data_IF_134496756309
#
_entry.id   IF_134496756309
#
_cell.length_a   1.000
_cell.length_b   1.000
_cell.length_c   1.000
_cell.angle_alpha   90.00
_cell.angle_beta   90.00
_cell.angle_gamma   90.00
#
_symmetry.space_group_name_H-M   'P 1'
#
loop_
_entity.id
_entity.type
_entity.pdbx_description
1 polymer ?
#
# COMPACT_ATOMS: atom_id res chain seq x y z
N UNK A 1 67.67 -3.23 -20.47
CA UNK A 1 66.70 -3.86 -22.37
C UNK A 1 65.57 -3.38 -21.79
N UNK A 2 65.05 -2.54 -22.92
CA UNK A 2 63.96 -0.77 -22.85
C UNK A 2 62.65 -1.92 -23.88
N UNK A 3 61.61 -1.45 -23.55
CA UNK A 3 60.18 -1.31 -24.22
C UNK A 3 59.47 -1.47 -23.01
N UNK A 4 59.05 0.02 -22.59
CA UNK A 4 58.22 1.05 -23.10
C UNK A 4 56.39 0.62 -23.96
N UNK A 5 55.35 0.28 -23.85
CA UNK A 5 54.08 0.57 -24.69
C UNK A 5 53.35 1.76 -23.82
N UNK A 6 52.98 2.14 -24.42
CA UNK A 6 52.39 3.69 -24.09
C UNK A 6 50.90 2.87 -25.13
N UNK A 7 49.92 2.87 -24.50
CA UNK A 7 48.28 3.60 -25.34
C UNK A 7 47.59 4.17 -25.09
N UNK A 8 47.64 5.30 -25.10
CA UNK A 8 46.11 6.36 -24.68
C UNK A 8 45.57 5.92 -25.49
N UNK A 9 44.33 5.73 -25.35
CA UNK A 9 42.76 5.75 -26.12
C UNK A 9 42.16 7.11 -25.55
N UNK A 10 41.90 8.38 -26.08
CA UNK A 10 40.87 9.14 -25.68
C UNK A 10 39.68 9.29 -26.38
N UNK A 11 38.83 8.51 -26.25
CA UNK A 11 37.84 8.83 -26.70
C UNK A 11 36.87 10.17 -26.46
N UNK A 12 36.92 10.90 -27.05
CA UNK A 12 35.92 12.17 -27.29
C UNK A 12 34.49 12.26 -27.30
N UNK A 13 33.74 12.83 -26.20
CA UNK A 13 32.88 13.19 -25.88
C UNK A 13 31.53 13.25 -26.62
N UNK A 14 30.26 13.21 -26.32
CA UNK A 14 29.02 13.66 -27.51
C UNK A 14 28.26 14.52 -26.15
N UNK A 15 28.11 15.52 -26.45
CA UNK A 15 26.93 16.20 -25.58
C UNK A 15 25.70 15.98 -25.81
N UNK A 16 25.37 15.05 -25.40
CA UNK A 16 23.60 14.94 -25.47
C UNK A 16 22.56 16.14 -25.03
N UNK A 17 22.27 16.64 -26.70
CA UNK A 17 21.45 17.90 -26.17
C UNK A 17 19.85 17.75 -25.53
N UNK A 18 19.89 18.67 -24.61
CA UNK A 18 18.58 18.81 -23.61
C UNK A 18 17.52 19.18 -24.22
N UNK A 19 16.58 18.73 -24.65
CA UNK A 19 15.37 19.55 -25.42
C UNK A 19 14.07 20.22 -24.31
N UNK A 20 14.33 21.10 -23.85
CA UNK A 20 13.19 21.61 -22.42
C UNK A 20 12.22 21.81 -23.54
N UNK A 21 11.11 20.96 -23.21
CA UNK A 21 9.15 20.78 -23.04
C UNK A 21 9.00 22.56 -22.07
N UNK A 22 8.43 23.23 -22.80
CA UNK A 22 7.59 24.70 -22.29
C UNK A 22 6.65 24.22 -22.12
N UNK A 23 5.94 24.27 -20.83
CA UNK A 23 4.90 23.82 -20.15
C UNK A 23 4.01 25.23 -20.23
N UNK A 24 2.48 25.06 -21.08
CA UNK A 24 1.86 26.11 -21.54
C UNK A 24 1.02 26.40 -19.94
N UNK A 25 0.82 27.56 -19.43
CA UNK A 25 -0.11 27.64 -18.66
C UNK A 25 -1.44 28.04 -19.10
N UNK A 26 -2.51 26.91 -18.28
CA UNK A 26 -3.92 27.23 -18.67
C UNK A 26 -4.20 28.39 -17.58
N UNK A 27 -4.32 29.46 -18.27
CA UNK A 27 -5.49 30.43 -17.44
C UNK A 27 -6.72 29.94 -17.51
N UNK A 28 -6.93 29.59 -16.47
CA UNK A 28 -8.21 29.70 -15.80
C UNK A 28 -9.33 31.02 -15.56
N UNK A 29 -10.47 30.55 -16.50
CA UNK A 29 -11.32 32.19 -16.45
C UNK A 29 -12.02 32.11 -15.29
N UNK A 30 -11.81 33.31 -14.45
CA UNK A 30 -12.57 33.44 -13.55
C UNK A 30 -13.93 33.70 -13.95
N UNK A 31 -15.20 32.86 -14.18
CA UNK A 31 -16.57 32.85 -14.02
C UNK A 31 -17.40 33.88 -13.42
N UNK A 32 -17.83 35.32 -13.64
CA UNK A 32 -18.83 36.21 -12.66
C UNK A 32 -19.98 35.60 -12.65
N UNK A 33 -20.43 35.58 -11.39
CA UNK A 33 -21.81 34.89 -11.08
C UNK A 33 -22.83 35.98 -10.70
N UNK A 34 -23.78 36.41 -11.61
CA UNK A 34 -24.73 37.62 -11.68
C UNK A 34 -25.46 37.18 -10.66
N UNK A 35 -25.48 37.84 -9.00
CA UNK A 35 -26.17 38.04 -8.17
C UNK A 35 -27.67 38.58 -8.77
N UNK A 36 -28.73 37.07 -8.59
CA UNK A 36 -29.86 37.41 -9.19
C UNK A 36 -30.65 38.00 -7.44
N UNK A 37 -31.75 39.00 -7.83
CA UNK A 37 -32.21 39.58 -6.77
C UNK A 37 -33.67 38.64 -6.62
N UNK A 38 -33.42 38.00 -5.59
CA UNK A 38 -35.24 37.26 -5.37
C UNK A 38 -36.13 38.62 -4.68
N UNK A 39 -36.83 38.64 -5.76
CA UNK A 39 -38.28 39.61 -5.28
C UNK A 39 -38.98 38.56 -3.96
N UNK A 40 -38.75 39.18 -3.26
CA UNK A 40 -39.32 38.96 -1.93
C UNK A 40 -40.67 38.70 -2.31
N UNK A 41 -41.15 37.45 -1.97
CA UNK A 41 -42.87 37.25 -2.19
C UNK A 41 -43.28 36.82 -0.86
N UNK A 42 -44.11 37.92 -0.30
CA UNK A 42 -44.79 37.65 1.08
C UNK A 42 -45.12 36.27 0.85
N UNK A 43 -44.72 35.65 2.66
CA UNK A 43 -45.09 34.50 3.13
C UNK A 43 -46.54 34.71 3.25
N UNK A 44 -47.40 33.57 3.03
CA UNK A 44 -48.79 33.34 3.46
C UNK A 44 -48.44 33.01 5.09
N UNK A 45 -49.58 33.86 6.13
CA UNK A 45 -49.82 33.58 7.27
C UNK A 45 -49.45 32.19 7.76
N UNK A 46 -48.28 32.71 9.28
CA UNK A 46 -47.74 31.44 9.99
C UNK A 46 -49.32 30.32 10.54
N UNK A 47 -49.04 29.34 9.44
CA UNK A 47 -50.60 28.42 10.01
C UNK A 47 -49.71 28.11 11.40
N UNK A 48 -50.06 27.97 12.75
CA UNK A 48 -49.51 27.10 13.74
C UNK A 48 -49.36 25.78 13.29
N UNK A 49 -48.11 25.23 13.03
CA UNK A 49 -47.73 23.96 12.80
C UNK A 49 -47.77 23.24 14.25
N UNK A 50 -48.82 22.58 14.13
CA UNK A 50 -48.76 21.52 15.35
C UNK A 50 -47.81 20.64 15.31
N UNK A 51 -45.93 20.62 16.02
CA UNK A 51 -44.93 19.97 16.08
C UNK A 51 -45.45 18.65 16.59
N UNK A 52 -46.35 18.41 17.28
CA UNK A 52 -46.56 17.27 18.21
C UNK A 52 -47.04 16.37 17.04
N UNK A 53 -47.72 16.37 16.02
CA UNK A 53 -47.88 15.23 15.04
C UNK A 53 -46.64 14.53 14.35
N UNK A 54 -46.24 15.52 13.55
CA UNK A 54 -44.67 15.49 13.17
C UNK A 54 -44.28 14.52 13.71
N UNK A 55 -43.72 14.78 14.89
CA UNK A 55 -42.55 13.48 15.90
C UNK A 55 -43.47 12.29 15.92
N UNK A 56 -44.73 12.00 15.59
CA UNK A 56 -45.27 10.53 15.64
C UNK A 56 -44.40 10.02 13.95
N UNK A 57 -44.59 10.84 12.99
CA UNK A 57 -44.11 10.38 11.52
C UNK A 57 -42.46 10.16 11.95
N UNK A 58 -41.80 10.85 12.16
CA UNK A 58 -40.47 10.59 12.68
C UNK A 58 -40.60 9.01 13.58
N UNK A 59 -40.83 8.52 13.59
CA UNK A 59 -40.73 7.29 14.44
C UNK A 59 -39.34 6.65 13.30
N UNK A 60 -38.40 6.85 13.79
CA UNK A 60 -36.85 6.51 13.56
C UNK A 60 -37.06 5.18 13.08
N UNK A 61 -36.69 4.31 11.95
CA UNK A 61 -36.90 2.76 11.63
C UNK A 61 -36.04 2.48 12.32
N UNK A 62 -36.57 1.02 13.45
CA UNK A 62 -36.06 0.29 14.71
C UNK A 62 -35.33 -1.06 13.58
N UNK A 63 -34.39 -0.22 12.74
CA UNK A 63 -33.30 -1.02 12.34
C UNK A 63 -33.18 -2.47 13.27
N UNK A 64 -33.41 -3.63 13.12
CA UNK A 64 -33.43 -4.84 13.71
C UNK A 64 -32.06 -5.09 14.15
N UNK A 65 -31.88 -5.30 15.46
CA UNK A 65 -30.76 -5.47 15.91
C UNK A 65 -29.40 -6.82 14.76
N UNK A 66 -30.28 -7.52 14.48
CA UNK A 66 -30.32 -9.26 14.14
C UNK A 66 -29.44 -8.84 12.50
N UNK A 67 -29.68 -7.48 11.89
CA UNK A 67 -29.71 -7.33 10.27
C UNK A 67 -28.23 -6.80 10.19
N UNK A 68 -27.97 -5.99 11.43
CA UNK A 68 -26.70 -5.14 11.36
C UNK A 68 -25.81 -6.46 11.23
N UNK A 69 -26.00 -7.57 11.82
CA UNK A 69 -24.78 -8.50 12.55
C UNK A 69 -24.57 -9.63 10.84
N UNK A 70 -25.56 -9.63 10.15
CA UNK A 70 -25.73 -10.88 9.19
C UNK A 70 -24.64 -8.92 7.96
N UNK A 71 -25.33 -8.13 7.43
CA UNK A 71 -24.44 -7.51 6.66
C UNK A 71 -22.80 -7.50 7.10
N UNK A 72 -22.65 -6.99 8.25
CA UNK A 72 -21.25 -7.24 8.85
C UNK A 72 -20.23 -8.67 8.37
N UNK A 73 -21.01 -9.24 8.65
CA UNK A 73 -20.56 -11.11 8.04
C UNK A 73 -19.57 -10.81 6.61
N UNK A 74 -21.59 -10.57 5.79
CA UNK A 74 -20.97 -10.89 4.13
C UNK A 74 -19.95 -9.44 3.66
N UNK A 75 -19.82 -8.71 4.69
CA UNK A 75 -19.06 -7.08 4.60
C UNK A 75 -17.67 -7.74 4.97
N UNK A 76 -17.10 -8.51 5.80
CA UNK A 76 -15.83 -9.36 6.03
C UNK A 76 -15.64 -10.23 5.05
N UNK A 77 -16.65 -11.22 4.59
CA UNK A 77 -16.16 -12.48 3.97
C UNK A 77 -15.64 -11.11 2.68
N UNK A 78 -16.49 -10.14 2.33
CA UNK A 78 -15.97 -9.85 0.97
C UNK A 78 -14.74 -9.08 0.81
N UNK A 79 -13.97 -8.55 2.09
CA UNK A 79 -12.61 -7.57 2.20
C UNK A 79 -11.84 -9.36 2.30
N UNK A 80 -12.18 -9.88 2.87
CA UNK A 80 -11.15 -11.19 3.05
C UNK A 80 -11.08 -11.58 1.34
N UNK A 81 -11.81 -11.33 0.91
CA UNK A 81 -11.66 -12.16 -0.43
C UNK A 81 -10.55 -10.81 -1.92
N UNK A 82 -10.92 -9.77 -1.23
CA UNK A 82 -10.41 -8.77 -1.71
C UNK A 82 -8.70 -8.54 -1.26
N UNK A 83 -8.51 -9.20 -0.14
CA UNK A 83 -7.30 -9.15 0.18
C UNK A 83 -6.17 -10.40 -0.68
N UNK A 84 -6.89 -11.35 -0.48
CA UNK A 84 -6.48 -12.55 -1.38
C UNK A 84 -5.90 -12.35 -2.82
N UNK A 85 -6.81 -11.65 -3.52
CA UNK A 85 -7.20 -11.09 -4.87
C UNK A 85 -5.91 -10.14 -5.01
N UNK A 86 -5.93 -8.67 -4.30
CA UNK A 86 -5.15 -8.08 -4.10
C UNK A 86 -2.68 -8.98 -3.53
N UNK A 87 -3.52 -9.88 -2.66
CA UNK A 87 -1.92 -10.18 -2.00
C UNK A 87 -1.35 -11.35 -2.84
N UNK A 88 -2.28 -12.19 -3.46
CA UNK A 88 -1.70 -13.13 -3.71
C UNK A 88 -0.85 -12.91 -5.30
N UNK A 89 -0.58 -12.04 -6.32
CA UNK A 89 -0.06 -11.66 -7.25
C UNK A 89 1.23 -10.88 -7.05
N UNK A 90 1.24 -10.62 -5.29
CA UNK A 90 2.54 -9.72 -4.98
C UNK A 90 3.64 -11.18 -4.57
N UNK A 91 2.65 -11.66 -3.62
CA UNK A 91 3.22 -13.27 -3.20
C UNK A 91 3.84 -14.23 -4.51
N UNK A 92 3.05 -14.40 -5.30
CA UNK A 92 3.40 -15.14 -6.52
C UNK A 92 4.59 -15.01 -7.56
N UNK A 93 4.37 -13.31 -7.56
CA UNK A 93 5.87 -13.08 -8.54
C UNK A 93 6.55 -12.78 -7.67
N UNK A 94 6.78 -12.52 -6.19
CA UNK A 94 7.95 -12.96 -5.21
C UNK A 94 8.57 -14.01 -5.41
N UNK A 95 7.94 -15.37 -5.17
CA UNK A 95 8.51 -16.13 -5.22
C UNK A 95 8.64 -16.74 -6.85
N UNK A 96 8.30 -16.33 -7.41
CA UNK A 96 8.46 -16.36 -8.84
C UNK A 96 9.95 -16.46 -9.78
N UNK A 97 10.06 -14.60 -8.93
CA UNK A 97 11.35 -14.08 -9.26
C UNK A 97 12.51 -14.50 -8.54
N UNK A 98 12.40 -15.30 -7.41
CA UNK A 98 12.79 -15.72 -6.53
C UNK A 98 13.84 -17.39 -7.15
N UNK A 99 12.38 -18.09 -7.78
CA UNK A 99 13.26 -19.43 -7.77
C UNK A 99 13.57 -19.39 -9.49
N UNK A 100 12.55 -18.73 -10.16
CA UNK A 100 13.17 -18.59 -12.13
C UNK A 100 13.49 -17.52 -12.56
N UNK A 101 13.96 -16.99 -12.25
CA UNK A 101 14.51 -15.39 -13.11
C UNK A 101 16.33 -16.04 -13.22
N UNK A 102 16.71 -14.66 -13.60
CA UNK A 102 18.34 -15.62 -14.47
C UNK A 102 19.09 -15.53 -13.25
N UNK A 103 19.59 -16.84 -12.76
CA UNK A 103 20.62 -17.06 -11.66
C UNK A 103 21.61 -16.57 -11.44
N UNK A 104 22.12 -15.68 -12.70
CA UNK A 104 23.07 -14.68 -12.84
C UNK A 104 23.37 -13.50 -12.08
N UNK A 105 21.71 -12.72 -12.42
CA UNK A 105 21.36 -11.79 -11.96
C UNK A 105 20.85 -11.62 -10.74
N UNK A 106 19.96 -12.95 -10.16
CA UNK A 106 19.31 -12.87 -7.96
C UNK A 106 20.49 -13.38 -7.37
N UNK A 107 21.13 -13.94 -7.79
CA UNK A 107 22.50 -14.95 -6.94
C UNK A 107 23.96 -14.15 -6.95
N UNK A 108 23.86 -13.07 -7.05
CA UNK A 108 24.67 -12.03 -6.98
C UNK A 108 25.27 -11.76 -5.38
N UNK A 109 26.27 -12.05 -5.19
CA UNK A 109 26.81 -12.54 -3.90
C UNK A 109 27.26 -10.89 -3.73
N UNK A 110 27.21 -10.58 -2.51
CA UNK A 110 27.71 -9.37 -2.09
C UNK A 110 29.05 -9.20 -0.57
N UNK A 111 30.18 -8.76 -1.02
CA UNK A 111 31.31 -9.10 0.09
C UNK A 111 31.04 -8.75 1.33
N UNK A 112 29.67 -7.53 1.30
CA UNK A 112 29.47 -7.45 2.81
C UNK A 112 28.48 -8.47 3.36
N UNK A 113 27.64 -8.89 2.71
CA UNK A 113 26.08 -9.49 3.42
C UNK A 113 26.27 -11.15 2.46
N UNK A 114 26.52 -11.85 3.27
CA UNK A 114 26.02 -13.16 2.40
C UNK A 114 24.49 -13.88 2.11
N UNK A 115 23.68 -12.53 1.74
CA UNK A 115 22.26 -12.57 1.54
C UNK A 115 22.17 -12.61 0.42
N UNK A 116 21.85 -13.34 -0.78
CA UNK A 116 21.58 -12.81 -2.52
C UNK A 116 20.13 -12.24 -2.18
N UNK A 117 19.83 -11.36 -3.59
CA UNK A 117 18.75 -10.99 -4.03
C UNK A 117 17.61 -12.24 -4.03
N UNK A 118 18.15 -13.31 -4.57
CA UNK A 118 17.36 -14.11 -4.35
C UNK A 118 16.47 -14.87 -3.08
N UNK A 119 17.43 -14.80 -2.36
CA UNK A 119 17.35 -15.57 -0.99
C UNK A 119 16.37 -14.59 -0.68
N UNK A 120 16.24 -13.31 -0.07
CA UNK A 120 15.63 -12.04 0.13
C UNK A 120 14.10 -12.14 -0.67
N UNK A 121 13.80 -12.55 -1.90
CA UNK A 121 12.55 -12.53 -2.18
C UNK A 121 12.12 -14.06 -2.25
N UNK A 122 12.74 -15.15 -1.89
CA UNK A 122 12.31 -16.38 -1.37
C UNK A 122 11.56 -15.91 0.11
N UNK A 123 12.45 -15.67 1.11
CA UNK A 123 12.04 -15.09 2.09
C UNK A 123 10.61 -14.23 2.39
N UNK A 124 10.95 -13.51 1.53
CA UNK A 124 9.34 -12.40 1.45
C UNK A 124 8.17 -13.06 1.33
N UNK A 125 8.12 -13.64 -0.48
CA UNK A 125 7.28 -14.74 -0.66
C UNK A 125 6.93 -15.73 0.58
N UNK A 126 7.53 -16.78 0.62
CA UNK A 126 7.06 -17.16 1.97
C UNK A 126 6.78 -16.93 3.46
N UNK A 127 6.93 -15.53 3.55
CA UNK A 127 6.86 -14.73 4.83
C UNK A 127 5.48 -14.37 4.72
N UNK A 128 5.08 -13.69 3.37
CA UNK A 128 3.89 -12.86 2.87
C UNK A 128 2.94 -13.99 3.08
N UNK A 129 3.13 -14.90 2.50
CA UNK A 129 2.35 -16.32 2.20
C UNK A 129 1.91 -16.57 3.40
N UNK A 130 3.38 -16.91 4.55
CA UNK A 130 2.21 -17.23 6.40
C UNK A 130 1.56 -16.20 6.63
N UNK A 131 1.93 -14.71 6.05
CA UNK A 131 0.97 -13.74 7.52
C UNK A 131 -0.57 -13.68 6.51
N UNK A 132 -0.41 -14.19 5.38
CA UNK A 132 -1.91 -13.75 4.26
C UNK A 132 -2.58 -15.43 4.97
N UNK A 133 -1.92 -16.61 5.05
CA UNK A 133 -2.67 -17.30 5.78
C UNK A 133 -3.50 -17.20 7.83
N UNK A 134 -2.31 -16.30 8.30
CA UNK A 134 -2.62 -15.99 9.80
C UNK A 134 -3.76 -14.64 9.69
N UNK A 135 -3.89 -14.08 8.73
CA UNK A 135 -4.99 -12.64 8.24
C UNK A 135 -6.50 -13.92 7.44
N UNK A 136 -6.09 -14.70 6.95
CA UNK A 136 -7.49 -15.48 6.92
C UNK A 136 -8.15 -16.41 7.84
N UNK A 137 -7.21 -16.79 9.09
CA UNK A 137 -7.72 -17.40 10.12
C UNK A 137 -7.99 -16.89 11.43
N UNK A 138 -7.37 -15.04 11.32
CA UNK A 138 -8.44 -13.97 12.52
C UNK A 138 -9.31 -13.80 11.51
N UNK A 139 -9.29 -13.66 10.28
CA UNK A 139 -10.71 -12.84 10.31
C UNK A 139 -11.68 -14.24 10.04
N UNK A 140 -11.91 -15.46 10.50
CA UNK A 140 -12.76 -16.44 10.69
C UNK A 140 -12.52 -16.18 12.33
N UNK A 141 -12.20 -16.20 12.95
CA UNK A 141 -11.58 -15.80 14.19
C UNK A 141 -12.76 -14.82 14.81
N UNK A 142 -12.35 -13.73 14.07
CA UNK A 142 -13.25 -12.59 14.68
C UNK A 142 -14.93 -12.38 14.20
N UNK A 143 -15.44 -13.48 13.20
CA UNK A 143 -17.16 -13.59 12.76
C UNK A 143 -16.96 -14.78 14.21
N UNK A 144 -16.66 -15.27 14.93
CA UNK A 144 -16.98 -16.44 15.93
C UNK A 144 -16.73 -15.43 17.53
N UNK A 145 -15.75 -14.65 18.20
CA UNK A 145 -15.20 -13.79 19.13
C UNK A 145 -16.49 -13.09 19.20
N UNK A 146 -17.17 -13.21 20.29
CA UNK A 146 -17.63 -11.84 20.99
C UNK A 146 -16.31 -11.30 21.59
N UNK A 147 -16.73 -9.87 21.84
CA UNK A 147 -15.49 -8.74 21.74
C UNK A 147 -14.98 -8.38 23.08
N UNK A 148 -14.11 -9.42 23.93
CA UNK A 148 -14.49 -9.30 25.01
C UNK A 148 -13.14 -10.14 25.71
N UNK A 149 -12.08 -10.83 24.55
CA UNK A 149 -10.96 -11.62 24.45
C UNK A 149 -9.81 -11.07 24.84
N UNK A 150 -8.90 -12.13 25.79
CA UNK A 150 -7.33 -12.10 25.43
C UNK A 150 -6.64 -12.41 23.97
N UNK A 151 -8.00 -12.81 23.77
CA UNK A 151 -6.91 -13.48 21.79
C UNK A 151 -7.27 -11.98 21.14
N UNK A 152 -7.83 -11.10 21.35
CA UNK A 152 -7.94 -9.85 20.49
C UNK A 152 -6.54 -9.17 20.75
N UNK A 153 -5.75 -9.33 22.11
CA UNK A 153 -4.73 -8.83 22.40
C UNK A 153 -3.73 -9.33 21.80
N UNK A 154 -3.53 -10.81 21.79
CA UNK A 154 -2.66 -11.65 20.83
C UNK A 154 -2.42 -11.59 19.43
N UNK A 155 -3.57 -11.15 18.86
CA UNK A 155 -3.66 -10.52 17.16
C UNK A 155 -3.32 -9.68 17.17
N UNK A 156 -3.34 -8.49 17.90
CA UNK A 156 -2.87 -7.46 18.18
C UNK A 156 -1.22 -6.90 18.06
N UNK A 157 -0.48 -8.17 19.16
CA UNK A 157 0.74 -8.48 19.36
C UNK A 157 1.35 -9.01 17.91
N UNK A 158 1.31 -9.89 17.66
CA UNK A 158 1.53 -10.37 16.84
C UNK A 158 1.59 -9.81 15.41
N UNK A 159 0.04 -8.85 15.24
CA UNK A 159 0.56 -8.47 14.00
C UNK A 159 1.28 -6.83 14.25
N UNK A 160 1.70 -6.69 15.30
CA UNK A 160 2.46 -5.48 15.60
C UNK A 160 4.02 -6.05 15.48
N UNK A 161 4.55 -7.03 15.73
CA UNK A 161 5.77 -7.78 16.24
C UNK A 161 5.86 -7.76 14.11
N UNK A 162 4.86 -8.10 13.29
CA UNK A 162 4.96 -8.63 11.87
C UNK A 162 5.05 -7.47 10.84
N UNK A 163 4.58 -5.93 11.97
CA UNK A 163 5.22 -4.83 11.29
C UNK A 163 6.73 -4.53 11.09
N UNK A 164 7.07 -4.84 12.40
CA UNK A 164 8.31 -4.19 12.75
C UNK A 164 9.20 -5.05 11.71
N UNK A 165 9.02 -6.24 11.31
CA UNK A 165 9.84 -7.39 11.41
C UNK A 165 9.88 -7.63 9.15
N UNK A 166 8.70 -7.09 9.24
CA UNK A 166 8.01 -6.30 7.25
C UNK A 166 8.84 -5.38 7.84
N UNK A 167 9.29 -4.11 8.05
CA UNK A 167 9.63 -3.54 8.02
C UNK A 167 11.13 -3.08 7.82
N UNK A 168 11.92 -4.16 8.75
CA UNK A 168 13.13 -4.23 8.87
C UNK A 168 13.61 -5.10 7.54
N UNK A 169 12.99 -6.08 7.31
CA UNK A 169 13.10 -6.98 5.74
C UNK A 169 12.83 -5.94 4.70
N UNK A 170 12.31 -5.15 4.61
CA UNK A 170 12.33 -4.33 3.64
C UNK A 170 12.94 -3.10 2.92
N UNK A 171 13.70 -3.04 4.59
CA UNK A 171 15.08 -1.62 4.44
C UNK A 171 16.23 -2.53 4.25
N UNK A 172 16.09 -3.72 4.32
CA UNK A 172 17.57 -4.77 3.89
C UNK A 172 17.47 -5.23 2.19
N UNK A 173 16.22 -4.94 1.82
CA UNK A 173 16.01 -5.54 0.02
C UNK A 173 16.13 -3.95 -0.32
N UNK A 174 15.50 -3.17 0.36
CA UNK A 174 15.94 -1.70 -0.59
C UNK A 174 17.42 -1.45 -0.75
N UNK A 175 17.92 -1.68 0.69
CA UNK A 175 19.89 -1.26 0.75
C UNK A 175 20.34 -2.35 -0.07
N UNK A 176 20.07 -3.66 -0.21
CA UNK A 176 20.41 -4.49 -1.64
C UNK A 176 20.52 -4.30 -2.42
N UNK A 177 19.45 -3.75 -3.28
CA UNK A 177 18.59 -3.64 -4.44
C UNK A 177 19.64 -1.94 -5.23
N UNK A 178 19.21 -1.15 -4.28
CA UNK A 178 19.45 0.39 -4.14
C UNK A 178 21.44 0.57 -4.17
N UNK A 179 21.91 -0.27 -3.13
CA UNK A 179 23.23 0.39 -2.88
C UNK A 179 24.11 -1.29 -3.12
N UNK A 180 23.79 -2.38 -3.70
CA UNK A 180 24.80 -3.30 -4.19
C UNK A 180 24.38 -4.18 -5.60
N UNK A 181 23.15 -4.28 -5.99
CA UNK A 181 22.54 -4.94 -6.74
C UNK A 181 23.14 -4.05 -8.57
N UNK A 182 23.94 -5.03 -9.10
CA UNK A 182 24.24 -4.70 -10.06
C UNK A 182 23.08 -4.63 -11.20
N UNK A 183 22.93 -3.47 -11.60
CA UNK A 183 21.40 -3.47 -12.55
C UNK A 183 21.87 -3.77 -14.31
N UNK A 184 22.84 -3.95 -14.68
CA UNK A 184 23.45 -4.31 -15.82
C UNK A 184 23.62 -5.22 -16.05
N UNK A 185 23.39 -6.59 -15.12
CA UNK A 185 23.13 -8.38 -15.28
C UNK A 185 22.00 -8.59 -15.25
N UNK A 186 21.40 -7.65 -15.28
CA UNK A 186 19.51 -8.09 -15.19
C UNK A 186 18.86 -8.01 -16.45
N UNK A 187 17.79 -8.72 -16.60
CA UNK A 187 16.96 -8.43 -17.58
C UNK A 187 16.12 -7.05 -17.06
N UNK A 188 15.48 -6.25 -18.31
CA UNK A 188 15.00 -5.31 -17.93
C UNK A 188 13.80 -5.30 -16.82
N UNK A 189 12.86 -7.26 -17.17
CA UNK A 189 11.55 -7.37 -16.94
C UNK A 189 12.12 -7.45 -15.23
N UNK A 190 13.06 -8.39 -14.83
CA UNK A 190 13.47 -8.76 -13.69
C UNK A 190 13.91 -7.22 -12.48
N UNK A 191 14.68 -6.32 -13.38
CA UNK A 191 15.10 -5.17 -12.67
C UNK A 191 14.27 -4.03 -12.21
N UNK A 192 13.02 -3.70 -13.35
CA UNK A 192 11.73 -3.31 -12.93
C UNK A 192 10.65 -4.41 -12.28
N UNK A 193 10.94 -5.23 -12.07
CA UNK A 193 9.86 -6.35 -11.18
C UNK A 193 10.52 -5.25 -9.84
N UNK A 194 11.91 -5.88 -9.62
CA UNK A 194 12.50 -5.63 -8.01
C UNK A 194 12.42 -4.23 -7.70
N UNK A 195 12.65 -3.19 -8.17
CA UNK A 195 12.54 -1.68 -8.27
C UNK A 195 11.31 -1.68 -7.99
N UNK A 196 10.17 -1.91 -8.33
CA UNK A 196 8.68 -1.53 -8.63
C UNK A 196 7.98 -2.72 -7.02
N UNK A 197 8.30 -3.29 -6.84
CA UNK A 197 7.57 -4.42 -5.38
C UNK A 197 8.81 -3.53 -4.24
N UNK A 198 9.92 -3.11 -4.24
CA UNK A 198 10.49 -2.31 -3.34
C UNK A 198 9.63 -1.42 -2.80
N UNK A 199 9.50 -0.43 -3.90
CA UNK A 199 8.84 0.78 -3.64
C UNK A 199 7.47 0.60 -3.17
N UNK A 200 6.73 -0.29 -3.89
CA UNK A 200 5.04 -0.48 -2.97
C UNK A 200 5.07 -0.94 -1.54
N UNK A 201 6.20 -2.09 -1.58
CA UNK A 201 6.90 -2.45 -0.09
C UNK A 201 6.81 -1.66 1.00
N UNK A 202 7.71 -0.87 0.66
CA UNK A 202 8.08 0.57 1.34
C UNK A 202 7.03 2.03 1.76
N UNK A 203 6.16 1.44 0.53
CA UNK A 203 5.21 3.06 0.56
C UNK A 203 4.18 2.06 1.53
N UNK A 204 3.91 0.87 1.22
CA UNK A 204 2.65 -0.14 1.87
C UNK A 204 2.88 0.02 3.74
N UNK A 205 4.57 -0.08 4.30
CA UNK A 205 4.81 -0.21 5.66
C UNK A 205 4.87 1.23 5.64
N UNK A 206 5.42 2.25 5.09
CA UNK A 206 5.04 3.77 5.33
C UNK A 206 3.62 3.90 6.00
N UNK A 207 2.77 3.75 4.98
CA UNK A 207 1.47 3.73 5.13
C UNK A 207 0.85 3.42 6.63
N UNK A 208 0.94 2.11 6.63
CA UNK A 208 0.49 1.09 7.43
C UNK A 208 1.27 1.53 8.96
N UNK A 209 2.40 2.35 8.99
CA UNK A 209 2.65 2.98 10.33
C UNK A 209 1.46 4.21 10.79
N UNK A 210 1.34 5.04 9.73
CA UNK A 210 0.85 6.39 9.46
C UNK A 210 -0.61 6.00 10.33
N UNK A 211 -1.29 5.11 9.91
CA UNK A 211 -2.86 4.61 10.12
C UNK A 211 -2.71 4.50 11.11
N UNK A 212 -1.42 3.84 12.07
CA UNK A 212 -1.45 3.31 13.47
C UNK A 212 -1.18 4.61 14.51
N UNK A 213 -0.55 5.65 14.00
CA UNK A 213 -0.39 6.68 14.92
C UNK A 213 -1.64 7.72 14.84
N UNK A 214 -2.73 7.35 13.96
CA UNK A 214 -3.77 8.49 14.04
C UNK A 214 -4.74 7.75 15.05
N UNK A 215 -5.09 6.40 14.97
CA UNK A 215 -5.62 5.32 16.01
C UNK A 215 -5.22 6.07 17.63
N UNK A 216 -3.99 6.22 17.93
CA UNK A 216 -3.38 6.36 19.16
C UNK A 216 -4.07 7.89 19.78
N UNK A 217 -4.29 8.99 18.36
CA UNK A 217 -4.70 9.82 19.07
C UNK A 217 -6.35 9.96 19.13
N UNK A 218 -6.85 9.36 18.98
CA UNK A 218 -8.22 9.63 19.31
C UNK A 218 -8.86 8.73 20.49
N UNK A 219 -7.54 7.74 20.98
CA UNK A 219 -8.35 7.30 22.28
C UNK A 219 -7.22 7.90 23.49
N UNK A 220 -6.78 9.16 22.87
CA UNK A 220 -6.46 10.34 24.04
C UNK A 220 -7.60 11.40 24.12
#
# INVERSE_FOLDING_TARGET
MTTLYDNNDIETGSAKQETAKQETAKQETAKQETAKQETAKQLPIAVPIDYTDIRSILVKPQVRPEDNTKLQKIMIRYCQWCVIIFCFPIIFTDLYFGFNSDPVCINQTFSQIKITMADYLKVCGFYNLFMLCITLLAFNLITQIDETGVEFGILNAIGTISKCMLTAWNIVGAVMYWAYFDKNLCNDNTNNYINITLVIKLIYVFLAWCIGQQNKKTEN
#
